data_IF_598356437844
#
_entry.id   IF_598356437844
#
_cell.length_a   1.000
_cell.length_b   1.000
_cell.length_c   1.000
_cell.angle_alpha   90.00
_cell.angle_beta   90.00
_cell.angle_gamma   90.00
#
_symmetry.space_group_name_H-M   'P 1'
#
loop_
_entity.id
_entity.type
_entity.pdbx_description
1 polymer ?
#
# COMPACT_ATOMS: atom_id res chain seq x y z
N UNK A 1 -53.83 24.58 -19.64
CA UNK A 1 -52.73 24.71 -20.23
C UNK A 1 -51.99 24.56 -18.99
N UNK A 2 -50.45 23.91 -19.02
CA UNK A 2 -50.48 22.82 -19.90
C UNK A 2 -49.56 21.26 -19.06
N UNK A 3 -49.42 20.38 -18.98
CA UNK A 3 -48.14 19.39 -17.92
C UNK A 3 -47.12 19.13 -18.73
N UNK A 4 -46.32 19.35 -17.86
CA UNK A 4 -45.00 18.39 -18.15
C UNK A 4 -43.66 18.87 -17.90
N UNK A 5 -42.84 18.95 -17.22
CA UNK A 5 -41.66 17.54 -17.62
C UNK A 5 -41.21 17.20 -16.27
N UNK A 6 -41.17 15.93 -15.84
CA UNK A 6 -40.69 14.74 -15.34
C UNK A 6 -39.83 14.65 -16.19
N UNK A 7 -38.26 14.10 -15.79
CA UNK A 7 -37.79 13.19 -14.58
C UNK A 7 -36.30 13.90 -15.57
N UNK A 8 -34.82 13.05 -14.09
CA UNK A 8 -35.21 12.18 -13.28
C UNK A 8 -34.40 12.68 -12.15
N UNK A 9 -34.16 11.74 -11.07
CA UNK A 9 -33.22 11.71 -9.86
C UNK A 9 -32.50 10.59 -10.45
N UNK A 10 -30.43 11.12 -9.92
CA UNK A 10 -30.18 9.98 -9.84
C UNK A 10 -29.87 10.19 -8.27
N UNK A 11 -30.29 8.79 -8.31
CA UNK A 11 -29.76 8.45 -6.41
C UNK A 11 -28.46 8.16 -5.80
N UNK A 12 -27.71 8.82 -4.77
CA UNK A 12 -26.80 8.55 -4.19
C UNK A 12 -26.80 8.79 -2.74
N UNK A 13 -27.96 7.89 -2.25
CA UNK A 13 -27.99 7.15 -0.52
C UNK A 13 -26.88 6.78 -0.41
N UNK A 14 -25.54 7.42 0.61
CA UNK A 14 -24.47 7.46 1.08
C UNK A 14 -25.19 8.32 2.73
N UNK A 15 -25.43 7.69 3.60
CA UNK A 15 -24.70 6.75 4.44
C UNK A 15 -24.10 7.72 5.36
N UNK A 16 -24.80 8.75 6.57
CA UNK A 16 -23.78 9.32 7.63
C UNK A 16 -23.45 8.03 8.48
N UNK A 17 -22.32 7.70 7.94
CA UNK A 17 -21.00 7.37 8.85
C UNK A 17 -19.98 8.79 8.95
N UNK A 18 -20.18 9.20 10.56
CA UNK A 18 -19.30 10.02 10.96
C UNK A 18 -17.94 9.30 9.72
N UNK A 19 -17.20 10.75 9.19
CA UNK A 19 -16.11 10.19 8.12
C UNK A 19 -14.90 10.03 9.46
N UNK A 20 -14.16 8.91 9.36
CA UNK A 20 -13.10 8.81 10.18
C UNK A 20 -12.00 10.11 9.08
N UNK A 21 -11.65 11.19 9.48
CA UNK A 21 -10.90 11.73 8.59
C UNK A 21 -10.00 11.96 7.83
N UNK A 22 -10.11 11.06 7.14
CA UNK A 22 -9.12 10.72 5.70
C UNK A 22 -8.31 11.48 5.55
N UNK A 23 -7.24 11.53 6.34
CA UNK A 23 -5.63 12.65 6.35
C UNK A 23 -5.26 12.41 4.65
N UNK A 24 -4.98 13.77 3.62
CA UNK A 24 -4.46 13.21 2.58
C UNK A 24 -3.33 12.75 3.06
N UNK A 25 -2.70 11.91 2.09
CA UNK A 25 -1.78 11.96 2.34
C UNK A 25 -0.34 12.32 1.84
N UNK A 26 -0.59 13.22 0.70
CA UNK A 26 0.39 14.18 0.26
C UNK A 26 -0.58 15.47 -0.36
N UNK A 27 -0.10 16.54 -0.30
CA UNK A 27 -0.67 17.88 -1.17
C UNK A 27 0.17 18.10 -1.36
N UNK A 28 0.29 18.54 -3.12
CA UNK A 28 1.03 18.97 -3.96
C UNK A 28 0.10 20.80 -4.53
N UNK A 29 0.94 21.71 -3.91
CA UNK A 29 0.64 22.64 -4.57
C UNK A 29 1.19 23.84 -5.25
N UNK A 30 0.56 24.55 -6.01
CA UNK A 30 0.99 25.74 -7.01
C UNK A 30 0.37 26.67 -7.00
N UNK A 31 0.80 28.10 -6.07
CA UNK A 31 0.20 29.01 -5.35
C UNK A 31 -1.13 28.80 -4.55
N UNK A 32 -1.89 29.16 -5.66
CA UNK A 32 -3.97 28.70 -5.27
C UNK A 32 -4.21 27.56 -5.33
N UNK A 33 -3.50 26.92 -6.40
CA UNK A 33 -4.00 25.62 -6.92
C UNK A 33 -3.60 24.44 -6.15
N UNK A 34 -3.62 23.25 -5.83
CA UNK A 34 -3.75 22.25 -5.13
C UNK A 34 -4.08 20.57 -5.75
N UNK A 35 -3.02 19.64 -5.64
CA UNK A 35 -3.46 17.99 -6.16
C UNK A 35 -3.06 17.98 -4.99
N UNK A 36 -4.66 17.49 -3.86
CA UNK A 36 -4.82 16.21 -3.28
C UNK A 36 -4.44 14.77 -2.98
N UNK A 37 -3.68 14.38 -2.98
CA UNK A 37 -3.58 12.92 -2.54
C UNK A 37 -4.70 11.84 -1.55
N UNK A 38 -4.91 11.53 -1.67
CA UNK A 38 -6.06 10.16 -1.33
C UNK A 38 -5.67 8.82 -0.47
N UNK A 39 -5.01 8.15 0.30
CA UNK A 39 -4.98 6.77 0.63
C UNK A 39 -6.35 6.26 0.55
N UNK A 40 -6.96 5.15 0.29
CA UNK A 40 -8.34 4.61 0.62
C UNK A 40 -7.86 2.98 0.91
N UNK A 41 -9.01 2.46 1.35
CA UNK A 41 -8.77 1.33 1.66
C UNK A 41 -9.88 0.53 0.54
N UNK A 42 -9.80 -0.53 -0.21
CA UNK A 42 -10.61 -1.28 -0.59
C UNK A 42 -10.24 -2.75 -0.53
N UNK A 43 -11.44 -3.46 -1.16
CA UNK A 43 -11.53 -4.65 -1.13
C UNK A 43 -10.35 -5.81 -1.67
N UNK A 44 -9.93 -5.11 -3.08
CA UNK A 44 -8.63 -5.48 -3.44
C UNK A 44 -7.00 -5.15 -3.03
N UNK A 45 -7.43 -4.51 -1.72
CA UNK A 45 -6.13 -3.38 -1.15
C UNK A 45 -6.19 -1.99 -1.44
N UNK A 46 -5.13 -1.47 -0.72
CA UNK A 46 -5.17 0.23 -0.83
C UNK A 46 -4.97 0.68 -2.21
N UNK A 47 -5.36 1.61 -2.52
CA UNK A 47 -5.60 2.43 -3.70
C UNK A 47 -5.05 4.18 -3.51
N UNK A 48 -4.57 4.79 -4.17
CA UNK A 48 -4.68 5.98 -3.98
C UNK A 48 -5.27 6.67 -5.11
N UNK A 49 -5.77 7.64 -4.64
CA UNK A 49 -7.16 8.76 -5.43
C UNK A 49 -5.85 10.52 -5.57
N UNK A 50 -6.62 11.19 -6.42
CA UNK A 50 -5.71 12.50 -6.35
C UNK A 50 -7.41 13.99 -6.43
N UNK A 51 -7.58 14.61 -5.82
CA UNK A 51 -8.30 15.42 -5.59
C UNK A 51 -7.82 16.60 -6.52
N UNK A 52 -7.50 17.75 -7.79
CA UNK A 52 -7.36 18.92 -7.99
C UNK A 52 -8.27 19.81 -7.64
N UNK A 53 -7.88 21.01 -7.30
CA UNK A 53 -8.88 22.08 -6.67
C UNK A 53 -8.12 23.46 -6.71
N UNK A 54 -8.93 24.57 -6.74
CA UNK A 54 -8.37 26.18 -6.40
C UNK A 54 -8.72 26.12 -5.55
N UNK A 55 -7.86 26.83 -4.71
CA UNK A 55 -8.53 27.28 -3.64
C UNK A 55 -8.72 29.09 -3.60
N UNK A 56 -10.16 29.98 -3.09
CA UNK A 56 -9.64 31.42 -3.21
C UNK A 56 -10.84 31.76 -1.63
N UNK A 57 -10.54 32.51 -1.63
CA UNK A 57 -11.58 33.55 -0.20
C UNK A 57 -13.05 34.37 -1.02
N UNK A 58 -13.78 34.19 -0.14
CA UNK A 58 -15.47 34.19 -0.17
C UNK A 58 -15.55 35.51 -0.33
N UNK A 59 -16.32 36.61 -0.08
CA UNK A 59 -16.57 37.51 0.85
C UNK A 59 -17.00 37.72 2.14
N UNK A 60 -17.32 37.01 2.72
CA UNK A 60 -17.14 36.99 4.04
C UNK A 60 -15.41 36.76 4.72
N UNK A 61 -14.94 36.05 3.79
CA UNK A 61 -13.27 36.08 4.59
C UNK A 61 -13.02 34.21 4.35
N UNK A 62 -13.93 33.34 4.34
CA UNK A 62 -13.62 32.24 4.41
C UNK A 62 -12.96 31.50 2.63
N UNK A 63 -12.26 30.69 2.96
CA UNK A 63 -11.45 29.97 2.14
C UNK A 63 -12.27 28.98 1.51
N UNK A 64 -12.48 28.85 0.47
CA UNK A 64 -13.56 28.20 -0.23
C UNK A 64 -12.65 27.48 -1.36
N UNK A 65 -12.83 25.81 -2.03
CA UNK A 65 -11.90 25.54 -2.45
C UNK A 65 -13.45 25.06 -4.13
N UNK A 66 -12.91 25.14 -5.17
CA UNK A 66 -13.52 24.92 -6.51
C UNK A 66 -12.74 23.90 -7.29
N UNK A 67 -13.22 23.14 -7.93
CA UNK A 67 -13.07 22.76 -9.75
C UNK A 67 -12.64 22.94 -10.44
N UNK A 68 -13.22 24.27 -11.05
CA UNK A 68 -13.25 25.07 -12.06
C UNK A 68 -12.26 25.72 -12.38
N UNK A 69 -11.52 25.50 -13.09
CA UNK A 69 -10.44 26.24 -13.17
C UNK A 69 -10.15 26.93 -14.81
N UNK A 70 -9.78 28.49 -14.94
CA UNK A 70 -9.42 29.23 -16.32
C UNK A 70 -8.42 28.75 -16.84
N UNK A 71 -8.44 29.38 -18.50
CA UNK A 71 -7.57 28.57 -19.24
C UNK A 71 -6.12 28.98 -18.74
N UNK A 72 -5.47 30.43 -18.20
CA UNK A 72 -4.56 30.68 -17.21
C UNK A 72 -4.06 29.66 -16.49
N UNK A 73 -5.05 28.69 -15.61
CA UNK A 73 -4.76 27.84 -14.80
C UNK A 73 -4.15 26.50 -15.50
N UNK A 74 -4.79 25.60 -16.70
CA UNK A 74 -4.91 24.57 -17.32
C UNK A 74 -2.98 24.29 -17.26
N UNK A 75 -2.25 24.88 -17.23
CA UNK A 75 -0.82 24.28 -17.70
C UNK A 75 -0.17 24.08 -16.48
N UNK A 76 -0.65 24.69 -14.89
CA UNK A 76 -0.08 24.49 -13.56
C UNK A 76 -1.16 23.49 -13.50
N UNK A 77 -2.18 22.95 -13.68
CA UNK A 77 -2.93 21.91 -13.25
C UNK A 77 -2.43 20.92 -13.99
N UNK A 78 -1.94 21.01 -15.46
CA UNK A 78 -1.62 19.33 -15.62
C UNK A 78 -0.09 19.57 -14.89
N UNK A 79 0.64 20.12 -15.07
CA UNK A 79 1.74 19.58 -14.21
C UNK A 79 1.91 19.31 -12.92
N UNK A 80 0.66 20.19 -11.95
CA UNK A 80 0.36 19.20 -10.67
C UNK A 80 -0.65 17.79 -10.86
N UNK A 81 -1.04 17.90 -11.82
CA UNK A 81 -1.55 16.53 -12.58
C UNK A 81 -0.35 14.88 -12.39
N UNK A 82 0.65 15.53 -13.44
CA UNK A 82 2.10 15.14 -13.64
C UNK A 82 2.68 14.86 -12.19
N UNK A 83 2.91 15.57 -11.56
CA UNK A 83 3.55 15.47 -9.61
C UNK A 83 2.88 14.30 -8.74
N UNK A 84 1.36 14.77 -9.02
CA UNK A 84 0.31 13.91 -8.23
C UNK A 84 0.35 12.17 -8.74
N UNK A 85 0.76 12.55 -9.84
CA UNK A 85 0.93 10.87 -10.94
C UNK A 85 2.30 9.89 -10.17
N UNK A 86 3.49 11.03 -10.42
CA UNK A 86 4.59 10.44 -9.99
C UNK A 86 4.90 9.96 -8.76
N UNK A 87 4.02 11.07 -7.51
CA UNK A 87 4.22 11.05 -6.16
C UNK A 87 3.08 9.25 -5.69
N UNK A 88 2.22 9.63 -6.54
CA UNK A 88 1.63 8.43 -6.23
C UNK A 88 1.95 6.89 -6.47
N UNK A 89 3.09 6.81 -7.58
CA UNK A 89 3.61 5.61 -8.03
C UNK A 89 5.14 5.52 -6.71
N UNK A 90 5.40 6.69 -6.08
CA UNK A 90 6.43 6.48 -5.07
C UNK A 90 5.82 5.63 -3.93
N UNK A 91 4.37 6.22 -3.47
CA UNK A 91 3.60 5.86 -2.81
C UNK A 91 3.01 4.53 -2.32
N UNK A 92 3.11 3.98 -3.80
CA UNK A 92 3.05 2.30 -4.37
C UNK A 92 3.99 1.43 -3.89
N UNK A 93 4.81 2.33 -4.37
CA UNK A 93 6.39 1.45 -4.23
C UNK A 93 6.82 1.40 -2.85
N UNK A 94 6.66 2.60 -1.42
CA UNK A 94 6.72 2.62 -0.47
C UNK A 94 6.17 1.92 0.35
N UNK A 95 4.69 1.32 0.35
CA UNK A 95 3.97 0.51 0.46
C UNK A 95 4.41 -0.50 0.35
N UNK A 96 4.52 -1.07 -0.74
CA UNK A 96 5.23 -2.98 -1.34
C UNK A 96 6.44 -3.45 -0.75
N UNK A 97 7.12 -2.41 -0.21
CA UNK A 97 8.38 -2.32 0.54
C UNK A 97 8.28 -2.66 1.91
N UNK A 98 7.32 -2.06 3.16
CA UNK A 98 6.82 -2.05 4.41
C UNK A 98 6.35 -3.56 4.47
N UNK A 99 5.22 -3.90 3.38
CA UNK A 99 4.31 -4.79 3.05
C UNK A 99 5.64 -6.30 3.33
N UNK A 100 6.31 -6.15 2.70
CA UNK A 100 7.80 -7.24 2.34
C UNK A 100 8.70 -7.18 3.81
N UNK A 101 8.89 -5.93 4.12
CA UNK A 101 9.34 -6.18 5.54
C UNK A 101 8.69 -7.02 6.96
N UNK A 102 7.71 -6.54 7.04
CA UNK A 102 6.86 -7.09 7.93
C UNK A 102 6.36 -8.65 7.49
N UNK A 103 6.43 -8.64 6.50
CA UNK A 103 7.01 -10.43 6.16
C UNK A 103 7.43 -11.22 6.72
N UNK A 104 8.63 -10.57 7.09
CA UNK A 104 9.80 -11.05 7.00
C UNK A 104 9.90 -11.00 8.84
N UNK A 105 9.78 -10.11 9.32
CA UNK A 105 10.43 -9.61 10.65
C UNK A 105 9.11 -10.68 11.31
N UNK A 106 7.91 -10.87 10.85
CA UNK A 106 6.53 -11.56 11.49
C UNK A 106 6.98 -13.23 11.88
N UNK A 107 8.32 -13.33 10.67
CA UNK A 107 8.65 -15.21 10.78
C UNK A 107 9.77 -14.90 11.44
N UNK A 108 10.42 -14.15 12.37
CA UNK A 108 11.42 -14.41 13.16
C UNK A 108 11.29 -14.30 14.74
N UNK A 109 9.77 -13.96 15.05
CA UNK A 109 9.49 -14.05 16.54
C UNK A 109 8.60 -15.34 16.86
N UNK A 110 8.41 -15.86 16.13
CA UNK A 110 7.64 -17.16 16.12
C UNK A 110 8.60 -18.61 16.50
N UNK A 111 9.66 -18.19 15.79
CA UNK A 111 10.76 -19.43 15.64
C UNK A 111 11.23 -19.81 16.75
N UNK A 112 11.42 -19.22 18.14
CA UNK A 112 12.50 -19.33 19.65
C UNK A 112 11.62 -19.59 20.75
N UNK A 113 10.61 -20.61 20.18
CA UNK A 113 9.50 -20.66 21.39
C UNK A 113 9.33 -22.52 21.19
N UNK A 114 10.56 -23.10 20.61
CA UNK A 114 11.06 -24.93 20.83
C UNK A 114 12.00 -25.15 21.06
N UNK A 115 12.60 -24.82 22.11
CA UNK A 115 14.21 -25.35 22.84
C UNK A 115 13.70 -25.46 24.14
N UNK A 116 12.53 -25.33 25.00
CA UNK A 116 12.35 -25.67 26.35
C UNK A 116 12.10 -27.44 26.26
N UNK A 117 12.63 -28.44 25.74
CA UNK A 117 12.25 -29.65 24.86
C UNK A 117 12.78 -30.27 26.34
N UNK A 118 12.50 -31.11 28.03
CA UNK A 118 12.99 -32.41 28.53
C UNK A 118 14.31 -32.13 28.47
N UNK A 119 14.32 -31.60 29.99
CA UNK A 119 15.24 -32.31 30.93
C UNK A 119 14.35 -33.60 31.91
N UNK A 120 15.10 -34.65 31.25
CA UNK A 120 14.04 -35.71 31.84
C UNK A 120 15.50 -36.02 32.50
N UNK A 121 14.93 -36.33 34.22
CA UNK A 121 16.04 -36.65 34.70
C UNK A 121 16.11 -38.59 34.66
N UNK A 122 17.21 -39.10 33.91
CA UNK A 122 16.85 -40.28 33.43
C UNK A 122 18.08 -40.90 33.60
N UNK A 123 19.04 -41.53 35.19
CA UNK A 123 20.30 -41.90 35.29
C UNK A 123 20.04 -43.57 34.24
N UNK A 124 21.30 -43.80 33.64
CA UNK A 124 21.03 -45.40 32.89
C UNK A 124 21.96 -45.98 32.05
N UNK A 125 23.04 -45.89 32.30
CA UNK A 125 23.83 -47.48 31.65
C UNK A 125 24.31 -47.72 30.73
N UNK A 126 25.82 -48.06 30.27
CA UNK A 126 26.46 -48.77 29.58
C UNK A 126 26.56 -48.51 27.74
N UNK A 127 28.09 -47.79 27.50
CA UNK A 127 28.55 -48.23 26.35
C UNK A 127 28.39 -50.18 25.90
N UNK A 128 28.32 -50.16 24.87
CA UNK A 128 28.49 -51.19 23.87
C UNK A 128 29.31 -50.79 23.17
N UNK A 129 30.30 -50.90 22.68
CA UNK A 129 31.17 -50.96 21.27
C UNK A 129 31.08 -51.81 20.11
N UNK A 130 30.37 -51.54 18.90
CA UNK A 130 30.63 -52.56 17.64
C UNK A 130 30.61 -51.42 16.97
N UNK A 131 31.26 -52.10 15.58
CA UNK A 131 31.95 -51.79 14.44
C UNK A 131 30.56 -52.07 12.93
N UNK A 132 30.90 -51.73 12.11
CA UNK A 132 30.25 -51.84 11.04
C UNK A 132 28.98 -50.79 10.90
N UNK A 133 28.95 -49.76 10.32
CA UNK A 133 28.20 -50.40 8.57
C UNK A 133 29.04 -49.08 7.71
N UNK A 134 29.93 -49.11 6.52
CA UNK A 134 29.95 -48.62 5.24
C UNK A 134 28.66 -48.58 4.86
N UNK A 135 28.24 -47.47 4.25
CA UNK A 135 27.90 -47.22 2.57
C UNK A 135 27.62 -46.05 2.17
N UNK A 136 27.86 -45.15 1.36
CA UNK A 136 27.06 -44.21 0.21
C UNK A 136 26.23 -43.68 0.51
N UNK A 137 26.72 -42.54 0.13
CA UNK A 137 25.61 -40.99 -0.23
C UNK A 137 26.58 -40.78 -1.39
N UNK A 138 26.88 -40.54 -2.45
CA UNK A 138 27.81 -39.41 -3.28
C UNK A 138 27.21 -38.15 -3.21
N UNK A 139 28.06 -37.34 -3.83
CA UNK A 139 28.01 -36.06 -4.07
C UNK A 139 27.10 -35.40 -5.04
N UNK A 140 25.99 -35.50 -5.02
CA UNK A 140 25.12 -34.37 -6.28
C UNK A 140 25.90 -33.37 -6.81
N UNK A 141 26.33 -33.42 -7.51
CA UNK A 141 27.32 -32.04 -8.63
C UNK A 141 26.12 -30.94 -9.06
N UNK A 142 26.62 -29.83 -8.65
CA UNK A 142 25.75 -28.61 -9.24
C UNK A 142 25.68 -28.49 -10.42
N UNK A 143 24.61 -28.49 -11.14
CA UNK A 143 25.07 -28.46 -13.02
C UNK A 143 24.83 -26.79 -13.33
N UNK A 144 25.26 -26.10 -13.96
CA UNK A 144 25.98 -25.14 -14.23
C UNK A 144 24.39 -24.41 -14.70
N UNK A 145 24.24 -22.48 -14.13
CA UNK A 145 23.53 -21.86 -14.86
C UNK A 145 23.52 -22.04 -16.51
N UNK A 146 22.67 -21.78 -17.40
CA UNK A 146 22.78 -21.27 -19.04
C UNK A 146 22.07 -20.51 -19.27
N UNK A 147 22.56 -19.00 -19.54
CA UNK A 147 21.11 -18.18 -19.42
C UNK A 147 21.79 -17.46 -21.63
N UNK A 148 20.36 -18.04 -22.02
CA UNK A 148 20.64 -17.18 -23.62
C UNK A 148 19.28 -16.86 -24.11
N UNK A 149 19.90 -15.12 -24.28
CA UNK A 149 19.15 -14.38 -24.80
C UNK A 149 19.22 -14.85 -26.57
N UNK A 150 17.32 -14.20 -26.81
CA UNK A 150 17.41 -13.70 -28.48
C UNK A 150 15.78 -12.84 -28.23
#
# INVERSE_FOLDING_TARGET
MENTQTTHQTNTTQQEQEPDVNRPEDVLRDGNLKATVWKNEGENGDYYSTTLSRTWQDEDGNYRDSHSFSGAELLRVSELARGAYARTNELRQEQQQEQAQDKQQGRTSSGNRQQDMDLEDGAGVQDQSREDFKASRGPRSRRSRQNVQR
#
